data_IF_112016784845
#
_entry.id   IF_112016784845
#
_cell.length_a   1.000
_cell.length_b   1.000
_cell.length_c   1.000
_cell.angle_alpha   90.00
_cell.angle_beta   90.00
_cell.angle_gamma   90.00
#
_symmetry.space_group_name_H-M   'P 1'
#
loop_
_entity.id
_entity.type
_entity.pdbx_description
1 polymer ?
#
# COMPACT_ATOMS: atom_id res chain seq x y z
N UNK A 1 1.62 -5.31 16.10
CA UNK A 1 1.25 -5.43 14.31
C UNK A 1 -0.03 -4.34 14.20
N UNK A 2 0.06 -3.45 13.34
CA UNK A 2 -1.37 -2.69 12.67
C UNK A 2 -1.87 -3.16 11.72
N UNK A 3 -3.25 -3.75 12.10
CA UNK A 3 -4.17 -3.82 11.13
C UNK A 3 -5.37 -2.72 10.54
N UNK A 4 -5.37 -2.50 9.28
CA UNK A 4 -6.19 -1.70 8.39
C UNK A 4 -7.04 -1.97 7.72
N UNK A 5 -8.44 -2.48 8.61
CA UNK A 5 -9.38 -2.93 7.45
C UNK A 5 -10.39 -2.56 7.03
N UNK A 6 -10.85 -2.02 5.82
CA UNK A 6 -12.20 -1.35 5.84
C UNK A 6 -12.43 0.13 5.86
N UNK A 7 -11.23 0.52 5.82
CA UNK A 7 -10.53 2.20 6.81
C UNK A 7 -10.54 2.81 5.24
N UNK A 8 -11.37 4.32 5.52
CA UNK A 8 -11.02 5.25 4.72
C UNK A 8 -9.66 6.11 5.12
N UNK A 9 -8.59 6.20 4.28
CA UNK A 9 -7.58 6.65 4.92
C UNK A 9 -7.13 7.72 3.79
N UNK A 10 -8.00 8.21 2.82
CA UNK A 10 -7.62 8.99 2.01
C UNK A 10 -6.98 10.42 2.50
N UNK A 11 -5.62 10.43 0.93
CA UNK A 11 -5.22 11.52 1.99
C UNK A 11 -4.14 11.72 2.96
N UNK A 12 -4.19 10.67 3.78
CA UNK A 12 -2.96 10.53 4.86
C UNK A 12 -1.68 10.69 3.85
N UNK A 13 -1.05 10.80 5.48
CA UNK A 13 0.48 11.40 5.54
C UNK A 13 1.23 10.30 6.25
N UNK A 14 1.96 9.24 5.83
CA UNK A 14 2.47 8.42 6.45
C UNK A 14 4.55 8.60 6.64
N UNK A 15 4.76 9.47 7.76
CA UNK A 15 5.81 10.00 7.55
C UNK A 15 7.05 9.12 8.26
N UNK A 16 8.16 9.03 8.07
CA UNK A 16 9.00 8.23 9.07
C UNK A 16 8.52 7.22 9.94
N UNK A 17 8.02 6.41 9.87
CA UNK A 17 6.89 5.77 10.32
C UNK A 17 7.46 4.00 10.37
N UNK A 18 7.07 3.15 10.96
CA UNK A 18 7.40 2.33 11.01
C UNK A 18 6.34 0.99 10.80
N UNK A 19 6.25 0.50 9.51
CA UNK A 19 4.97 -0.28 9.40
C UNK A 19 5.42 -1.27 8.85
N UNK A 20 6.37 -2.22 9.67
CA UNK A 20 7.25 -3.78 10.20
C UNK A 20 5.62 -4.63 10.34
N UNK A 21 4.82 -5.38 9.28
CA UNK A 21 4.23 -6.26 9.82
C UNK A 21 2.83 -5.90 9.17
N UNK A 22 2.28 -4.95 8.85
CA UNK A 22 1.23 -3.88 9.04
C UNK A 22 0.41 -4.60 8.00
N UNK A 23 -0.79 -4.85 8.45
CA UNK A 23 -1.55 -5.58 7.27
C UNK A 23 -2.78 -3.96 6.58
N UNK A 24 -2.96 -4.02 5.60
CA UNK A 24 -3.82 -3.34 4.67
C UNK A 24 -4.80 -4.08 3.61
N UNK A 25 -6.14 -3.95 4.26
CA UNK A 25 -7.35 -4.62 3.74
C UNK A 25 -8.19 -4.53 2.95
N UNK A 26 -8.48 -3.88 1.72
CA UNK A 26 -9.86 -2.99 1.69
C UNK A 26 -10.12 -1.83 2.20
N UNK A 27 -8.51 -1.40 2.16
CA UNK A 27 -8.47 0.64 2.60
C UNK A 27 -8.68 1.38 0.98
N UNK A 28 -9.17 2.43 1.93
CA UNK A 28 -9.06 3.41 0.72
C UNK A 28 -7.63 4.38 0.85
N UNK A 29 -6.66 4.28 0.60
CA UNK A 29 -5.55 4.85 0.35
C UNK A 29 -5.63 6.00 -0.92
N UNK A 30 -6.64 6.89 -1.49
CA UNK A 30 -6.47 7.37 -2.65
C UNK A 30 -5.95 8.80 -2.03
N UNK A 31 -4.71 9.10 -2.93
CA UNK A 31 -4.15 10.03 -2.54
C UNK A 31 -3.01 10.14 -1.43
N UNK A 32 -3.43 9.41 -0.89
CA UNK A 32 -2.55 9.02 0.69
C UNK A 32 -0.81 8.97 -0.21
N UNK A 33 0.29 9.40 1.12
CA UNK A 33 1.53 9.85 0.65
C UNK A 33 1.97 8.66 1.69
N UNK A 34 3.28 7.70 1.53
CA UNK A 34 4.01 7.28 2.81
C UNK A 34 5.08 7.17 2.48
N UNK A 35 6.08 8.07 2.94
CA UNK A 35 7.34 8.43 2.49
C UNK A 35 8.23 8.32 3.91
N UNK A 36 9.80 7.71 3.70
CA UNK A 36 10.48 7.51 4.29
C UNK A 36 9.92 6.20 5.74
N UNK A 37 9.10 5.57 5.60
CA UNK A 37 8.60 4.42 5.98
C UNK A 37 9.12 3.06 6.06
N UNK A 38 9.34 2.42 6.58
CA UNK A 38 9.75 0.79 7.14
C UNK A 38 8.94 0.04 6.76
N UNK A 39 8.74 -0.49 5.10
CA UNK A 39 7.85 -1.38 4.71
C UNK A 39 8.67 -3.19 4.80
N UNK A 40 8.87 -3.67 5.85
CA UNK A 40 9.11 -5.18 6.11
C UNK A 40 8.05 -6.07 6.21
N UNK A 41 7.91 -7.15 5.50
CA UNK A 41 6.75 -8.18 5.84
C UNK A 41 5.48 -7.41 5.95
N UNK A 42 5.04 -6.00 4.59
CA UNK A 42 3.98 -5.69 5.21
C UNK A 42 2.85 -6.29 3.90
N UNK A 43 1.81 -6.72 4.11
CA UNK A 43 0.64 -6.97 3.28
C UNK A 43 -0.48 -5.50 2.85
N UNK A 44 -0.62 -5.27 1.58
CA UNK A 44 -1.81 -4.70 0.83
C UNK A 44 -2.63 -5.25 -0.26
N UNK A 45 -3.47 -5.19 0.35
CA UNK A 45 -4.63 -6.24 -0.38
C UNK A 45 -5.81 -5.27 -0.80
N UNK A 46 -5.88 -4.92 -2.73
CA UNK A 46 -7.41 -4.34 -2.71
C UNK A 46 -7.20 -3.84 -3.87
N UNK A 47 -7.69 -2.74 -4.13
CA UNK A 47 -7.92 -2.75 -6.01
C UNK A 47 -6.55 -1.40 -5.74
N UNK A 48 -5.38 -1.02 -7.00
CA UNK A 48 -4.71 -0.14 -6.89
C UNK A 48 -4.97 0.34 -8.31
N UNK A 49 -4.64 1.73 -8.07
CA UNK A 49 -4.31 2.32 -9.64
C UNK A 49 -3.71 3.41 -9.34
N UNK A 50 -2.70 4.05 -9.98
CA UNK A 50 -1.29 4.88 -10.12
C UNK A 50 -0.70 4.76 -8.66
N UNK A 51 -0.45 3.64 -8.15
CA UNK A 51 0.26 3.51 -7.26
C UNK A 51 1.54 3.55 -7.85
N UNK A 52 2.68 4.49 -6.86
CA UNK A 52 3.88 4.21 -7.11
C UNK A 52 4.83 3.31 -5.47
N UNK A 53 6.16 2.98 -6.03
CA UNK A 53 6.77 2.69 -4.33
C UNK A 53 8.20 2.71 -5.58
N UNK A 54 8.68 3.76 -4.61
CA UNK A 54 10.32 3.99 -4.71
C UNK A 54 10.01 4.86 -5.92
N UNK A 55 9.09 5.26 -6.56
CA UNK A 55 9.23 6.39 -7.82
C UNK A 55 8.58 5.25 -8.88
N UNK A 56 8.57 3.92 -8.82
CA UNK A 56 8.13 3.06 -10.37
C UNK A 56 6.39 2.91 -9.83
N UNK A 57 5.68 2.51 -11.09
CA UNK A 57 4.55 2.29 -11.29
C UNK A 57 4.73 1.05 -10.84
N UNK A 58 4.09 0.40 -9.79
CA UNK A 58 3.72 -0.81 -9.19
C UNK A 58 2.49 -1.77 -9.83
N UNK A 59 1.61 -0.85 -10.96
CA UNK A 59 -0.10 -1.55 -10.88
C UNK A 59 0.53 -2.52 -12.00
N UNK A 60 1.34 -2.44 -13.57
CA UNK A 60 1.12 -3.15 -14.21
C UNK A 60 2.11 -4.41 -13.90
N UNK A 61 3.18 -4.09 -12.74
CA UNK A 61 4.20 -5.64 -12.46
C UNK A 61 2.97 -6.25 -11.45
N UNK A 62 1.83 -5.87 -10.61
CA UNK A 62 1.37 -6.96 -9.60
C UNK A 62 -0.02 -7.34 -10.87
N UNK A 63 -0.65 -6.85 -11.79
CA UNK A 63 -1.60 -7.35 -13.09
C UNK A 63 -1.01 -8.21 -13.84
N UNK A 64 0.32 -8.04 -13.97
CA UNK A 64 1.11 -9.10 -15.08
C UNK A 64 1.21 -10.30 -14.01
N UNK A 65 1.42 -10.12 -12.89
CA UNK A 65 2.13 -11.57 -11.76
C UNK A 65 0.61 -12.13 -11.98
N UNK A 66 -0.52 -11.37 -11.59
CA UNK A 66 -2.05 -12.16 -10.96
C UNK A 66 -2.63 -12.83 -12.45
N UNK A 67 -2.21 -11.97 -13.33
CA UNK A 67 -2.58 -12.42 -14.65
C UNK A 67 -1.99 -14.12 -15.00
N UNK A 68 -0.63 -14.31 -14.47
CA UNK A 68 0.04 -15.31 -14.61
C UNK A 68 -0.48 -16.88 -13.69
N UNK A 69 -1.35 -16.79 -12.57
CA UNK A 69 -1.79 -17.32 -11.76
C UNK A 69 -3.02 -18.39 -12.19
#
# INVERSE_FOLDING_TARGET
MADFTRENLAGSRFEEVDLTGARFRNVYLTGAVIRGAVLVNVEIDGLIEDVTINGVDVVPLVEAELDRR
#
